data_IF_017482780741
#
_entry.id   IF_017482780741
#
_cell.length_a   1.000
_cell.length_b   1.000
_cell.length_c   1.000
_cell.angle_alpha   90.00
_cell.angle_beta   90.00
_cell.angle_gamma   90.00
#
_symmetry.space_group_name_H-M   'P 1'
#
loop_
_entity.id
_entity.type
_entity.pdbx_description
1 polymer ?
#
# COMPACT_ATOMS: atom_id res chain seq x y z
N UNK A 1 5.54 20.83 25.11
CA UNK A 1 5.99 20.97 23.35
C UNK A 1 5.39 19.39 23.38
N UNK A 2 4.43 19.74 22.24
CA UNK A 2 4.31 18.31 21.21
C UNK A 2 5.01 18.21 19.89
N UNK A 3 6.33 17.65 19.93
CA UNK A 3 7.20 17.73 18.17
C UNK A 3 6.80 16.25 17.36
N UNK A 4 6.49 16.43 16.40
CA UNK A 4 6.47 15.77 15.69
C UNK A 4 8.31 14.48 15.00
N UNK A 5 7.78 13.68 15.13
CA UNK A 5 9.59 12.78 15.17
C UNK A 5 9.84 11.69 14.27
N UNK A 6 9.05 11.76 12.83
CA UNK A 6 9.29 11.00 11.79
C UNK A 6 10.64 11.16 11.15
N UNK A 7 11.34 11.51 11.56
CA UNK A 7 12.94 11.37 11.13
C UNK A 7 13.68 11.85 12.25
N UNK A 8 13.47 11.68 13.85
CA UNK A 8 14.34 12.02 14.65
C UNK A 8 15.55 10.41 14.97
N UNK A 9 15.16 9.61 14.12
CA UNK A 9 16.54 8.69 14.27
C UNK A 9 17.87 8.62 12.70
N UNK A 10 17.28 10.14 12.14
CA UNK A 10 18.48 9.60 11.14
C UNK A 10 18.97 11.10 10.81
N UNK A 11 20.06 10.54 10.89
CA UNK A 11 21.27 12.17 10.99
C UNK A 11 21.51 12.74 9.92
N UNK A 12 21.16 12.12 8.55
CA UNK A 12 21.29 12.36 7.46
C UNK A 12 20.88 13.94 7.46
N UNK A 13 22.00 14.79 7.16
CA UNK A 13 21.57 15.86 6.07
C UNK A 13 20.62 16.61 5.19
N UNK A 14 18.86 16.86 5.67
CA UNK A 14 18.32 17.26 4.77
C UNK A 14 18.50 18.31 3.64
N UNK A 15 18.59 17.83 2.58
CA UNK A 15 18.95 19.27 1.18
C UNK A 15 17.73 20.34 1.41
N UNK A 16 18.38 21.43 1.10
CA UNK A 16 17.52 22.91 1.39
C UNK A 16 16.91 22.64 0.23
N UNK A 17 15.27 23.14 -0.25
CA UNK A 17 14.90 23.28 -1.77
C UNK A 17 15.88 24.08 -2.41
N UNK A 18 16.08 25.30 -2.16
CA UNK A 18 16.94 25.56 -2.81
C UNK A 18 18.16 24.73 -3.59
N UNK A 19 19.13 24.00 -3.20
CA UNK A 19 20.08 22.75 -3.65
C UNK A 19 18.60 21.89 -4.67
N UNK A 20 18.23 21.56 -4.45
CA UNK A 20 16.91 20.60 -5.00
C UNK A 20 16.85 21.47 -6.15
N UNK A 21 16.19 22.64 -6.25
CA UNK A 21 15.77 23.46 -7.79
C UNK A 21 16.77 23.48 -8.34
N UNK A 22 18.38 23.91 -8.05
CA UNK A 22 19.18 23.21 -8.86
C UNK A 22 19.40 21.72 -9.64
N UNK A 23 19.35 20.70 -8.85
CA UNK A 23 19.33 19.60 -9.14
C UNK A 23 18.63 19.22 -10.17
N UNK A 24 17.02 19.89 -9.61
CA UNK A 24 16.23 19.76 -10.48
C UNK A 24 16.37 20.22 -12.22
N UNK A 25 17.00 21.72 -11.82
CA UNK A 25 17.08 22.51 -13.18
C UNK A 25 18.39 21.58 -14.26
N UNK A 26 18.81 21.22 -13.41
CA UNK A 26 20.22 20.43 -14.22
C UNK A 26 19.70 19.10 -14.94
N UNK A 27 19.40 18.13 -14.11
CA UNK A 27 18.41 17.08 -14.64
C UNK A 27 17.52 17.57 -16.14
N UNK A 28 16.83 18.18 -16.15
CA UNK A 28 15.82 19.06 -17.04
C UNK A 28 16.38 19.62 -17.98
N UNK A 29 17.38 20.58 -17.95
CA UNK A 29 18.51 21.11 -18.66
C UNK A 29 19.34 20.46 -19.42
N UNK A 30 19.70 19.37 -18.91
CA UNK A 30 20.98 18.70 -19.78
C UNK A 30 20.31 17.44 -20.77
N UNK A 31 18.91 17.00 -20.20
CA UNK A 31 18.46 16.02 -20.62
C UNK A 31 18.42 16.21 -22.63
N UNK A 32 18.65 15.59 -23.48
CA UNK A 32 17.87 15.55 -24.90
C UNK A 32 16.86 15.33 -25.34
N UNK A 33 16.23 14.28 -24.35
CA UNK A 33 15.09 13.51 -24.53
C UNK A 33 13.92 13.94 -24.06
N UNK A 34 12.92 13.51 -24.55
CA UNK A 34 11.74 13.89 -23.88
C UNK A 34 11.74 13.45 -22.03
N UNK A 35 11.23 13.97 -21.21
CA UNK A 35 11.17 14.23 -19.49
C UNK A 35 10.06 13.23 -19.50
N UNK A 36 9.81 12.68 -18.16
CA UNK A 36 8.47 12.06 -17.39
C UNK A 36 9.31 12.29 -15.78
N UNK A 37 8.61 13.61 -15.40
CA UNK A 37 8.75 13.78 -14.01
C UNK A 37 7.32 13.24 -13.05
N UNK A 38 8.23 12.10 -12.62
CA UNK A 38 7.08 11.56 -11.28
C UNK A 38 7.45 12.69 -10.11
N UNK A 39 6.32 12.94 -9.43
CA UNK A 39 6.12 13.58 -8.67
C UNK A 39 4.99 13.29 -7.59
N UNK A 40 4.81 13.66 -5.95
CA UNK A 40 3.47 13.49 -5.25
C UNK A 40 2.83 14.98 -5.23
N UNK A 41 1.46 14.97 -5.93
CA UNK A 41 0.34 16.06 -6.13
C UNK A 41 0.77 17.30 -5.08
N UNK A 42 1.05 17.03 -3.77
CA UNK A 42 0.99 17.71 -2.49
C UNK A 42 2.27 18.67 -2.85
N UNK A 43 3.47 18.23 -2.81
CA UNK A 43 4.33 18.91 -2.78
C UNK A 43 4.40 20.29 -3.74
N UNK A 44 3.66 20.94 -3.39
CA UNK A 44 3.85 22.17 -4.39
C UNK A 44 4.90 22.67 -4.96
N UNK A 45 5.89 22.99 -3.85
CA UNK A 45 7.00 23.29 -3.97
C UNK A 45 8.70 22.73 -5.24
N UNK A 46 8.06 21.22 -4.91
CA UNK A 46 8.92 20.38 -5.77
C UNK A 46 8.41 20.74 -7.10
N UNK A 47 6.67 21.09 -7.60
CA UNK A 47 6.03 21.28 -8.90
C UNK A 47 6.16 22.51 -9.31
N UNK A 48 6.05 23.53 -8.63
CA UNK A 48 6.84 24.55 -8.74
C UNK A 48 8.65 24.76 -9.40
N UNK A 49 9.35 24.28 -8.58
CA UNK A 49 10.77 24.16 -8.99
C UNK A 49 10.41 23.40 -11.03
N UNK A 50 9.54 21.87 -10.69
CA UNK A 50 9.69 21.41 -11.87
C UNK A 50 9.13 22.31 -12.84
N UNK A 51 8.00 23.11 -13.19
CA UNK A 51 8.09 24.16 -13.92
C UNK A 51 9.02 25.49 -14.34
N UNK A 52 9.51 26.34 -13.29
CA UNK A 52 10.33 26.98 -13.48
C UNK A 52 11.78 26.48 -14.56
N UNK A 53 11.49 25.24 -14.03
CA UNK A 53 12.91 24.43 -14.64
C UNK A 53 12.60 24.48 -16.14
N UNK A 54 11.74 24.10 -16.41
CA UNK A 54 10.69 23.44 -17.81
C UNK A 54 10.52 24.52 -18.43
N UNK A 55 9.89 25.71 -18.19
CA UNK A 55 9.88 27.51 -18.34
C UNK A 55 11.93 27.29 -18.66
N UNK A 56 12.96 27.53 -18.01
CA UNK A 56 14.13 27.71 -18.47
C UNK A 56 15.11 26.85 -19.67
N UNK A 57 14.52 26.38 -19.74
CA UNK A 57 15.00 24.83 -20.55
C UNK A 57 13.63 24.60 -21.88
N UNK A 58 12.84 25.94 -22.38
CA UNK A 58 11.92 25.74 -23.35
C UNK A 58 11.32 24.23 -23.81
N UNK A 59 10.62 23.96 -22.43
CA UNK A 59 9.94 22.99 -22.68
C UNK A 59 8.80 23.12 -22.32
N UNK A 60 7.92 22.42 -22.87
CA UNK A 60 6.12 22.60 -22.51
C UNK A 60 5.75 21.13 -21.63
N UNK A 61 5.01 21.93 -20.97
CA UNK A 61 4.59 20.81 -19.76
C UNK A 61 2.94 20.53 -20.18
N UNK A 62 3.35 19.00 -19.92
CA UNK A 62 2.18 17.88 -20.14
C UNK A 62 1.66 17.41 -18.70
N UNK A 63 0.30 18.18 -17.96
CA UNK A 63 -0.10 17.70 -16.58
C UNK A 63 -0.83 15.89 -16.90
N UNK A 64 -0.18 14.87 -16.20
CA UNK A 64 -0.77 13.46 -16.63
C UNK A 64 -1.53 13.47 -15.08
N UNK A 65 -2.35 12.56 -14.93
CA UNK A 65 -3.69 12.47 -13.44
C UNK A 65 -4.86 13.68 -13.42
N UNK A 66 -6.03 13.17 -13.93
CA UNK A 66 -7.19 13.70 -13.99
C UNK A 66 -7.42 14.32 -12.22
N UNK A 67 -7.06 13.88 -11.39
CA UNK A 67 -7.88 14.36 -10.06
C UNK A 67 -6.58 15.31 -9.66
N UNK A 68 -5.57 15.53 -9.75
CA UNK A 68 -4.34 16.33 -9.58
C UNK A 68 -4.33 17.44 -10.54
N UNK A 69 -4.75 17.66 -11.43
CA UNK A 69 -5.23 18.99 -12.39
C UNK A 69 -5.61 19.61 -11.54
N UNK A 70 -6.61 19.05 -10.79
CA UNK A 70 -7.67 19.97 -9.32
C UNK A 70 -6.62 20.59 -8.78
N UNK A 71 -5.54 19.91 -8.51
CA UNK A 71 -4.93 20.42 -7.24
C UNK A 71 -4.08 21.57 -7.75
N UNK A 72 -3.38 21.18 -8.69
CA UNK A 72 -2.44 22.19 -9.67
C UNK A 72 -3.20 23.44 -9.73
N UNK A 73 -4.92 23.45 -10.30
CA UNK A 73 -5.43 24.90 -11.02
C UNK A 73 -6.22 25.64 -9.42
N UNK A 74 -6.22 24.62 -8.23
CA UNK A 74 -6.84 25.34 -6.88
C UNK A 74 -5.51 26.10 -6.37
N UNK A 75 -3.90 25.63 -6.50
CA UNK A 75 -3.02 26.42 -6.24
C UNK A 75 -2.75 27.61 -6.94
N UNK A 76 -3.16 27.38 -8.31
CA UNK A 76 -3.18 28.43 -9.27
C UNK A 76 -4.27 29.77 -8.61
N UNK A 77 -5.08 28.65 -9.01
CA UNK A 77 -6.18 30.26 -8.17
C UNK A 77 -5.65 31.13 -7.02
N UNK A 78 -5.23 29.86 -5.96
CA UNK A 78 -5.15 30.23 -4.72
C UNK A 78 -3.66 31.33 -4.59
N UNK A 79 -2.71 31.80 -5.82
CA UNK A 79 -1.57 32.17 -5.84
C UNK A 79 -0.40 31.36 -4.73
N UNK A 80 -0.60 30.01 -4.84
CA UNK A 80 0.53 29.17 -4.12
C UNK A 80 1.44 28.42 -5.13
N UNK A 81 1.07 28.70 -6.78
CA UNK A 81 1.40 28.26 -7.58
C UNK A 81 1.52 29.46 -8.89
N UNK A 82 2.97 29.49 -9.11
CA UNK A 82 3.11 30.61 -9.97
C UNK A 82 3.34 29.99 -11.38
N UNK A 83 2.53 30.30 -12.42
CA UNK A 83 3.25 29.92 -13.92
C UNK A 83 3.96 30.96 -14.61
N UNK A 84 4.87 30.36 -14.96
CA UNK A 84 6.09 31.45 -15.58
C UNK A 84 5.66 32.49 -16.83
N UNK A 85 4.61 31.40 -17.91
CA UNK A 85 4.12 31.52 -18.81
C UNK A 85 2.23 30.87 -19.04
N UNK A 86 1.91 31.10 -19.58
CA UNK A 86 0.42 30.93 -19.64
C UNK A 86 0.15 29.75 -20.69
N UNK A 87 1.61 29.74 -21.84
CA UNK A 87 1.32 28.82 -22.61
C UNK A 87 2.52 27.69 -22.32
N UNK A 88 2.63 27.28 -21.39
CA UNK A 88 3.73 26.52 -20.73
C UNK A 88 2.96 25.69 -20.88
N UNK A 89 1.90 25.09 -20.20
CA UNK A 89 1.06 24.32 -19.88
C UNK A 89 0.39 23.37 -21.00
N UNK A 90 0.44 22.79 -21.64
CA UNK A 90 -0.20 22.43 -22.94
C UNK A 90 -0.66 20.69 -22.70
N UNK A 91 -1.69 20.67 -23.56
CA UNK A 91 -3.33 19.74 -23.26
C UNK A 91 -2.30 18.25 -24.22
N UNK A 92 -2.27 17.05 -24.43
CA UNK A 92 -2.06 15.65 -24.77
C UNK A 92 -2.22 15.65 -25.63
N UNK A 93 -3.32 16.19 -26.76
CA UNK A 93 -3.23 16.25 -27.94
C UNK A 93 -2.35 17.31 -28.69
N UNK A 94 -1.76 18.45 -27.79
CA UNK A 94 -0.78 19.31 -28.55
C UNK A 94 0.34 18.88 -28.82
N UNK A 95 1.31 17.56 -27.41
CA UNK A 95 1.93 17.06 -28.09
C UNK A 95 2.60 16.85 -28.77
N UNK A 96 2.19 16.66 -30.17
CA UNK A 96 2.64 16.38 -31.57
C UNK A 96 3.04 17.10 -32.19
N UNK A 97 2.72 18.58 -31.94
CA UNK A 97 3.19 19.12 -32.26
C UNK A 97 5.07 20.09 -31.93
N UNK A 98 5.49 19.08 -31.01
CA UNK A 98 6.98 19.59 -29.95
C UNK A 98 7.14 18.68 -30.35
N UNK A 99 9.00 18.91 -31.05
CA UNK A 99 9.80 17.83 -30.89
C UNK A 99 9.89 16.86 -29.19
N UNK A 100 10.50 15.85 -29.03
CA UNK A 100 10.60 14.96 -27.67
C UNK A 100 11.63 16.33 -26.84
N UNK A 101 12.71 16.72 -27.44
CA UNK A 101 13.65 17.96 -26.31
C UNK A 101 12.60 19.00 -25.51
N UNK A 102 11.76 19.10 -26.42
CA UNK A 102 10.47 20.22 -26.26
C UNK A 102 9.01 19.69 -25.16
N UNK A 103 9.39 18.85 -24.74
CA UNK A 103 8.40 18.11 -23.81
C UNK A 103 8.89 17.52 -22.24
N UNK A 104 8.24 17.95 -21.42
CA UNK A 104 7.99 17.46 -20.07
C UNK A 104 6.99 16.88 -19.39
N UNK A 105 6.90 15.49 -19.21
CA UNK A 105 5.31 14.92 -19.00
C UNK A 105 5.35 15.18 -17.21
N UNK A 106 4.95 15.86 -16.70
CA UNK A 106 4.37 15.87 -15.26
C UNK A 106 3.22 14.80 -14.86
N UNK A 107 4.02 13.23 -14.30
CA UNK A 107 3.16 12.80 -13.59
C UNK A 107 3.05 13.17 -11.92
N UNK A 108 1.85 13.23 -11.30
CA UNK A 108 1.59 13.86 -9.96
C UNK A 108 0.27 12.79 -9.46
N UNK A 109 0.46 12.20 -8.55
CA UNK A 109 -0.41 11.46 -7.76
C UNK A 109 -0.19 11.24 -5.91
N UNK A 110 -1.30 10.73 -5.58
CA UNK A 110 -0.74 10.40 -4.14
C UNK A 110 0.79 9.51 -3.81
N UNK A 111 1.11 9.15 -2.68
CA UNK A 111 2.13 8.73 -2.55
C UNK A 111 2.09 7.45 -3.37
N UNK A 112 2.82 7.04 -3.89
CA UNK A 112 3.43 5.44 -4.64
C UNK A 112 2.32 5.68 -5.96
N UNK A 113 0.85 6.36 -6.18
CA UNK A 113 0.71 6.51 -7.67
C UNK A 113 1.61 6.82 -8.88
N UNK A 114 2.57 8.05 -8.78
CA UNK A 114 3.60 8.34 -9.85
C UNK A 114 3.94 6.90 -10.25
N UNK A 115 4.90 6.43 -9.17
CA UNK A 115 5.55 5.23 -9.80
C UNK A 115 4.39 3.85 -10.45
N UNK A 116 3.20 3.68 -9.96
CA UNK A 116 2.41 2.71 -10.41
C UNK A 116 1.76 3.41 -12.43
N UNK A 117 1.91 4.33 -12.05
CA UNK A 117 1.74 5.28 -13.94
C UNK A 117 3.02 4.73 -14.00
N UNK A 118 4.18 5.51 -13.78
CA UNK A 118 5.27 4.71 -14.60
C UNK A 118 5.27 3.03 -15.06
N UNK A 119 4.96 2.25 -13.92
CA UNK A 119 5.03 0.51 -14.39
C UNK A 119 4.15 0.87 -16.06
N UNK A 120 2.74 1.22 -15.58
CA UNK A 120 1.79 1.44 -16.73
C UNK A 120 2.67 2.14 -17.96
N UNK A 121 3.40 3.14 -18.33
CA UNK A 121 3.74 3.69 -19.23
C UNK A 121 5.26 2.84 -19.65
N UNK A 122 5.52 2.05 -18.94
CA UNK A 122 6.76 1.15 -19.29
C UNK A 122 6.49 0.13 -19.86
N UNK A 123 5.00 -0.20 -19.29
CA UNK A 123 4.49 -1.69 -19.63
C UNK A 123 3.37 -1.79 -20.99
N UNK A 124 3.10 -0.17 -21.66
CA UNK A 124 2.66 -0.05 -22.55
C UNK A 124 1.06 0.08 -22.46
N UNK A 125 0.83 -0.22 -21.01
CA UNK A 125 -0.88 -0.49 -20.62
C UNK A 125 -1.59 1.01 -19.97
N UNK A 126 -0.59 2.12 -19.97
CA UNK A 126 -1.35 3.21 -19.61
C UNK A 126 -2.20 3.78 -21.23
N UNK A 127 -2.93 4.70 -20.81
CA UNK A 127 -4.05 4.81 -21.75
C UNK A 127 -3.54 5.82 -23.36
N UNK A 128 -2.55 6.66 -22.59
CA UNK A 128 -2.01 7.82 -23.41
C UNK A 128 -1.06 7.80 -23.78
N UNK A 129 0.25 7.60 -22.74
CA UNK A 129 1.13 7.53 -23.22
C UNK A 129 2.60 6.19 -23.05
N UNK A 130 3.43 6.15 -23.44
CA UNK A 130 4.11 4.84 -23.02
C UNK A 130 5.67 5.55 -23.26
N UNK A 131 6.68 4.68 -22.41
CA UNK A 131 7.97 5.19 -22.04
C UNK A 131 8.31 4.32 -23.04
N UNK A 132 9.41 5.31 -24.11
CA UNK A 132 10.36 4.94 -25.09
C UNK A 132 11.77 4.97 -25.27
N UNK A 133 12.35 4.32 -25.96
CA UNK A 133 14.33 4.75 -25.95
C UNK A 133 14.65 6.32 -26.04
N UNK A 134 15.00 6.85 -25.27
CA UNK A 134 15.44 8.31 -25.20
C UNK A 134 15.01 8.94 -23.82
N UNK A 135 14.06 8.73 -23.86
CA UNK A 135 13.27 8.89 -22.41
C UNK A 135 13.98 8.97 -20.99
N UNK A 136 13.98 10.20 -20.65
CA UNK A 136 13.89 10.15 -18.66
C UNK A 136 12.86 10.13 -18.32
N UNK A 137 13.09 9.16 -17.20
CA UNK A 137 12.11 9.08 -15.93
C UNK A 137 12.84 9.84 -14.84
N UNK A 138 11.95 10.93 -14.54
CA UNK A 138 12.79 11.84 -12.71
C UNK A 138 11.98 11.62 -11.85
N UNK A 139 12.57 10.30 -11.00
CA UNK A 139 11.61 10.00 -9.82
C UNK A 139 12.00 11.92 -8.70
N UNK A 140 11.05 12.58 -8.21
CA UNK A 140 11.52 13.48 -7.57
C UNK A 140 10.79 13.40 -5.99
N UNK A 141 10.41 12.83 -5.52
CA UNK A 141 10.16 12.24 -4.22
C UNK A 141 11.20 11.05 -3.60
N UNK A 142 11.60 11.09 -2.74
CA UNK A 142 12.41 9.89 -1.91
C UNK A 142 11.44 8.62 -1.21
N UNK A 143 11.52 7.29 -2.14
CA UNK A 143 10.36 6.95 -1.92
C UNK A 143 10.18 5.97 -0.64
N UNK A 144 9.33 6.03 0.43
CA UNK A 144 9.39 5.60 1.68
C UNK A 144 9.70 4.02 1.37
N UNK A 145 10.82 3.36 2.57
CA UNK A 145 11.55 2.27 3.07
C UNK A 145 10.33 1.14 2.22
N UNK A 146 9.15 0.73 2.58
CA UNK A 146 7.92 0.20 1.95
C UNK A 146 7.68 0.26 0.59
N UNK A 147 8.57 1.18 0.15
CA UNK A 147 8.09 0.99 -1.29
C UNK A 147 9.51 0.58 -2.05
N UNK A 148 10.63 0.76 -1.55
CA UNK A 148 11.83 0.25 -2.26
C UNK A 148 11.90 -0.75 -3.47
N UNK A 149 11.53 -1.74 -3.17
CA UNK A 149 11.53 -3.15 -3.95
C UNK A 149 10.29 -2.65 -5.27
N UNK A 150 9.41 -1.56 -5.01
CA UNK A 150 8.45 -1.35 -6.01
C UNK A 150 9.10 -0.45 -6.95
N UNK A 151 9.80 0.43 -6.21
CA UNK A 151 10.74 1.25 -6.81
C UNK A 151 11.92 0.94 -7.78
N UNK A 152 12.35 -0.22 -7.06
CA UNK A 152 13.26 -0.65 -8.13
C UNK A 152 12.89 -1.46 -9.03
N UNK A 153 11.53 -2.25 -8.87
CA UNK A 153 11.42 -3.27 -9.86
C UNK A 153 10.83 -2.29 -11.27
N UNK A 154 10.35 -1.09 -10.88
CA UNK A 154 9.66 -0.03 -11.39
C UNK A 154 10.81 0.22 -12.74
N UNK A 155 11.88 0.52 -11.96
CA UNK A 155 13.12 1.43 -12.58
C UNK A 155 13.48 0.12 -13.81
N UNK A 156 13.70 -1.61 -13.43
CA UNK A 156 14.21 -2.38 -14.33
C UNK A 156 13.17 -2.38 -15.67
N UNK A 157 11.84 -2.22 -15.46
CA UNK A 157 11.15 -2.43 -16.53
C UNK A 157 10.64 -0.93 -17.16
N UNK A 158 11.45 -0.05 -16.82
CA UNK A 158 11.90 1.60 -17.74
C UNK A 158 12.88 1.14 -18.71
N UNK A 159 14.09 0.85 -18.07
CA UNK A 159 15.25 0.27 -18.59
C UNK A 159 14.76 -0.54 -19.40
N UNK A 160 14.06 -1.66 -19.74
CA UNK A 160 13.95 -2.93 -20.57
C UNK A 160 13.01 -1.86 -21.52
N UNK A 161 12.00 -1.07 -21.50
CA UNK A 161 11.60 -0.19 -22.30
C UNK A 161 12.24 1.10 -22.92
N UNK A 162 13.34 1.13 -23.00
CA UNK A 162 14.45 1.92 -23.27
C UNK A 162 14.61 3.36 -22.59
N UNK A 163 14.34 4.06 -22.01
CA UNK A 163 14.48 4.88 -20.71
C UNK A 163 15.21 4.49 -19.51
N UNK A 164 15.67 6.06 -19.38
CA UNK A 164 16.89 6.18 -17.90
C UNK A 164 16.19 6.55 -17.02
N UNK A 165 16.47 6.12 -15.82
CA UNK A 165 15.86 6.38 -14.72
C UNK A 165 16.72 7.01 -13.69
N UNK A 166 16.52 8.44 -12.78
CA UNK A 166 17.16 9.08 -12.07
C UNK A 166 16.62 9.82 -10.97
N UNK A 167 17.15 9.65 -9.80
CA UNK A 167 16.03 9.65 -8.55
C UNK A 167 16.54 10.69 -7.72
N UNK A 168 16.11 11.86 -7.07
CA UNK A 168 16.36 12.85 -6.10
C UNK A 168 17.16 12.74 -5.02
N UNK A 169 16.96 11.22 -4.50
CA UNK A 169 17.50 10.41 -3.74
C UNK A 169 18.51 10.15 -3.75
N UNK A 170 18.86 9.68 -4.99
CA UNK A 170 20.80 9.32 -5.47
C UNK A 170 21.62 10.56 -5.11
N UNK A 171 21.18 11.87 -5.10
CA UNK A 171 22.02 12.90 -4.58
C UNK A 171 21.71 13.29 -3.22
N UNK A 172 20.57 13.42 -2.99
CA UNK A 172 20.04 13.95 -1.82
C UNK A 172 19.06 13.47 -0.98
N UNK A 173 18.98 13.71 0.36
CA UNK A 173 17.74 13.11 1.41
C UNK A 173 16.81 15.00 1.10
N UNK A 174 15.36 13.84 0.76
CA UNK A 174 14.97 14.90 0.25
C UNK A 174 13.60 14.73 1.90
N UNK A 175 13.00 15.68 2.10
CA UNK A 175 12.10 15.15 3.60
C UNK A 175 11.36 16.53 4.40
N UNK A 176 9.88 16.31 4.34
CA UNK A 176 9.43 17.76 4.68
C UNK A 176 9.31 17.36 5.88
N UNK A 177 10.14 16.65 7.05
CA UNK A 177 10.17 16.87 8.45
C UNK A 177 11.56 16.64 8.91
N UNK A 178 12.09 17.54 9.87
CA UNK A 178 13.42 18.14 10.31
C UNK A 178 13.71 16.78 10.91
N UNK A 179 15.19 17.02 10.64
CA UNK A 179 16.27 15.80 11.12
C UNK A 179 16.46 16.06 13.12
N UNK A 180 17.85 14.79 13.66
CA UNK A 180 18.15 15.39 14.89
C UNK A 180 18.60 16.78 14.93
N UNK A 181 19.24 17.60 14.57
CA UNK A 181 19.52 18.83 14.69
C UNK A 181 18.79 20.05 14.82
N UNK A 182 18.13 20.02 13.93
CA UNK A 182 16.41 20.77 13.84
C UNK A 182 15.70 20.90 14.69
N UNK A 183 15.62 19.51 15.39
CA UNK A 183 14.54 18.98 16.40
C UNK A 183 15.25 19.46 17.18
N UNK A 184 16.90 19.47 17.76
CA UNK A 184 17.55 19.78 18.94
C UNK A 184 17.22 21.62 18.80
N UNK A 185 17.81 22.06 17.45
CA UNK A 185 17.99 23.77 17.47
C UNK A 185 16.39 23.95 18.28
N UNK A 186 15.15 23.54 17.41
CA UNK A 186 13.60 23.50 18.05
C UNK A 186 13.83 23.59 19.64
N UNK A 187 14.07 22.45 20.22
CA UNK A 187 14.12 22.37 21.73
C UNK A 187 14.95 23.16 22.02
N UNK A 188 16.08 23.54 22.16
CA UNK A 188 16.75 24.60 22.75
C UNK A 188 16.19 26.13 22.49
N UNK A 189 15.94 26.43 21.45
CA UNK A 189 14.30 27.57 21.10
C UNK A 189 13.49 27.62 22.15
N UNK A 190 12.84 26.48 21.77
CA UNK A 190 11.40 26.74 23.23
C UNK A 190 11.73 27.25 24.80
N UNK A 191 12.70 25.58 25.03
CA UNK A 191 13.34 25.57 26.23
C UNK A 191 11.74 24.96 27.13
N UNK A 192 11.10 23.62 26.56
CA UNK A 192 10.07 23.38 27.02
C UNK A 192 10.40 23.05 28.42
N UNK A 193 9.01 22.79 29.36
CA UNK A 193 9.34 22.18 30.43
C UNK A 193 9.05 21.00 30.38
N UNK A 194 7.85 20.48 29.72
CA UNK A 194 7.56 19.14 29.51
C UNK A 194 7.85 19.01 27.78
N UNK A 195 8.21 17.73 27.77
CA UNK A 195 8.40 17.17 26.28
C UNK A 195 7.53 15.89 25.74
N UNK A 196 6.57 15.89 24.93
CA UNK A 196 6.18 14.90 24.53
C UNK A 196 6.11 14.71 22.38
N UNK A 197 6.85 13.58 22.45
CA UNK A 197 7.22 12.87 21.27
C UNK A 197 5.79 13.03 20.58
N UNK A 198 5.43 13.17 19.43
CA UNK A 198 4.62 12.60 18.66
C UNK A 198 4.73 12.56 17.33
N UNK A 199 3.63 11.57 16.18
CA UNK A 199 3.96 11.99 15.07
C UNK A 199 5.43 10.89 14.53
N UNK A 200 5.57 9.44 14.73
CA UNK A 200 6.42 8.86 14.77
C UNK A 200 6.13 7.53 14.77
N UNK A 201 6.62 6.61 14.28
CA UNK A 201 6.87 5.06 14.78
C UNK A 201 7.61 5.02 16.56
N UNK A 202 7.04 3.57 17.18
CA UNK A 202 7.91 4.01 18.46
C UNK A 202 9.43 4.20 18.61
N UNK A 203 9.74 3.46 17.88
CA UNK A 203 11.79 3.72 17.56
C UNK A 203 12.05 4.72 17.29
N UNK A 204 11.29 6.11 16.69
CA UNK A 204 11.24 7.47 16.06
C UNK A 204 10.76 7.88 17.32
N UNK A 205 10.31 8.06 18.21
CA UNK A 205 9.32 8.85 19.20
C UNK A 205 10.60 8.26 20.67
N UNK A 206 11.07 7.11 20.51
CA UNK A 206 12.73 6.89 21.28
C UNK A 206 13.67 7.80 20.95
N UNK A 207 14.09 7.77 19.67
CA UNK A 207 15.17 8.97 19.49
C UNK A 207 15.17 10.31 19.33
N UNK A 208 14.07 10.84 19.32
CA UNK A 208 13.79 11.91 19.71
C UNK A 208 13.59 11.99 21.19
N UNK A 209 13.30 11.96 21.97
CA UNK A 209 13.23 11.48 23.61
C UNK A 209 14.66 11.60 23.98
N UNK A 210 15.87 10.60 23.22
CA UNK A 210 16.96 10.70 23.54
C UNK A 210 17.53 11.91 23.40
N UNK A 211 17.52 12.82 21.77
CA UNK A 211 17.58 13.84 21.53
C UNK A 211 16.88 14.84 22.43
N UNK A 212 16.27 14.74 23.19
CA UNK A 212 16.05 15.79 24.04
C UNK A 212 16.39 15.88 25.78
N UNK A 213 16.78 14.67 25.97
CA UNK A 213 17.50 14.32 26.85
C UNK A 213 19.18 15.13 26.67
N UNK A 214 19.69 14.78 25.40
CA UNK A 214 20.84 15.60 25.12
C UNK A 214 20.95 16.88 25.47
N UNK A 215 19.76 17.67 25.28
CA UNK A 215 19.70 19.09 25.57
C UNK A 215 18.96 19.54 26.67
N UNK A 216 19.19 18.55 27.70
CA UNK A 216 19.17 18.86 29.12
C UNK A 216 17.73 18.61 29.46
N UNK A 217 16.69 18.23 28.80
CA UNK A 217 15.24 18.07 29.63
C UNK A 217 15.35 16.61 30.05
N UNK A 218 14.98 17.11 31.27
CA UNK A 218 15.04 15.54 32.47
C UNK A 218 13.95 14.66 31.91
N UNK A 219 14.42 13.24 32.26
CA UNK A 219 13.54 11.74 31.82
C UNK A 219 12.42 12.50 32.34
N UNK A 220 12.07 12.82 33.41
CA UNK A 220 10.71 12.84 34.51
C UNK A 220 9.75 14.11 33.55
N UNK A 221 10.28 14.77 32.48
CA UNK A 221 9.60 15.91 31.83
C UNK A 221 9.04 14.96 30.93
N UNK A 222 9.69 14.42 30.10
CA UNK A 222 9.58 13.51 29.22
C UNK A 222 8.49 12.28 28.96
N UNK A 223 6.98 12.55 28.11
CA UNK A 223 5.84 11.47 27.83
C UNK A 223 6.24 10.82 26.62
N UNK A 224 6.42 9.72 26.43
CA UNK A 224 6.03 8.93 25.16
C UNK A 224 4.56 7.97 25.21
N UNK A 225 3.75 8.71 24.34
CA UNK A 225 2.35 8.10 24.59
C UNK A 225 1.65 7.55 23.94
N UNK A 226 1.09 6.36 23.89
CA UNK A 226 0.67 5.65 23.48
C UNK A 226 -0.53 6.66 22.49
N UNK A 227 -1.39 5.81 21.61
CA UNK A 227 -2.90 5.88 20.79
C UNK A 227 -3.89 5.37 22.29
N UNK A 228 -4.54 6.61 22.75
CA UNK A 228 -5.73 6.70 23.49
C UNK A 228 -5.27 6.94 25.11
N UNK A 229 -4.05 7.52 25.35
CA UNK A 229 -2.90 7.89 26.88
C UNK A 229 -3.42 8.90 26.95
N UNK A 230 -4.04 9.38 28.02
CA UNK A 230 -4.48 10.86 28.51
C UNK A 230 -3.34 11.17 29.65
N UNK A 231 -2.43 12.98 28.93
CA UNK A 231 -1.53 13.25 29.87
C UNK A 231 -2.92 14.53 30.77
N UNK A 232 -2.93 14.69 31.59
CA UNK A 232 -3.67 15.93 32.72
C UNK A 232 -2.59 16.91 32.76
N UNK A 233 -2.69 18.12 32.81
CA UNK A 233 -1.86 19.30 32.84
C UNK A 233 -2.60 19.92 34.20
N UNK A 234 -2.00 19.74 35.29
CA UNK A 234 -3.12 20.49 36.74
C UNK A 234 -1.92 21.11 37.37
N UNK A 235 -2.09 21.92 37.98
CA UNK A 235 -1.24 22.85 38.90
C UNK A 235 -0.08 23.27 38.79
N UNK A 236 0.61 23.04 37.41
CA UNK A 236 1.78 23.40 37.03
C UNK A 236 2.67 22.11 36.87
N UNK A 237 1.95 20.65 37.02
CA UNK A 237 1.98 19.34 36.93
C UNK A 237 1.86 18.83 35.71
N UNK A 238 2.60 17.99 34.96
CA UNK A 238 1.91 17.45 34.09
C UNK A 238 1.92 15.59 34.45
N UNK A 239 0.95 14.72 34.31
CA UNK A 239 0.86 13.45 35.31
C UNK A 239 -0.24 12.68 33.64
N UNK A 240 0.40 11.72 34.27
CA UNK A 240 -0.59 10.26 33.19
C UNK A 240 -1.76 9.85 33.97
N UNK A 241 -2.83 10.15 33.25
CA UNK A 241 -4.25 10.78 33.61
C UNK A 241 -5.09 9.56 33.85
N UNK A 242 -4.73 8.67 32.76
CA UNK A 242 -5.26 6.99 32.58
C UNK A 242 -5.35 7.00 31.63
N UNK A 243 -6.43 6.33 30.86
CA UNK A 243 -6.40 5.74 29.07
C UNK A 243 -7.47 5.88 28.64
N UNK A 244 -8.69 6.44 27.41
CA UNK A 244 -9.46 6.55 26.24
C UNK A 244 -9.68 5.60 25.71
N UNK A 245 -10.68 4.82 25.11
CA UNK A 245 -10.68 3.85 24.17
C UNK A 245 -10.48 4.46 22.70
N UNK A 246 -9.83 3.70 22.09
CA UNK A 246 -8.57 4.26 20.83
C UNK A 246 -8.58 2.89 19.78
N UNK A 247 -9.24 3.00 18.99
CA UNK A 247 -9.06 1.93 17.72
C UNK A 247 -9.17 2.24 16.40
N UNK A 248 -8.08 1.78 15.82
CA UNK A 248 -8.17 1.64 14.43
C UNK A 248 -9.85 1.15 13.19
N UNK A 249 -10.10 1.99 12.98
CA UNK A 249 -11.64 1.53 11.57
C UNK A 249 -11.20 1.65 10.71
N UNK A 250 -11.48 0.16 9.77
CA UNK A 250 -10.54 -0.42 8.85
C UNK A 250 -11.92 0.09 7.67
N UNK A 251 -11.74 0.60 6.62
CA UNK A 251 -12.81 1.31 5.32
C UNK A 251 -12.05 -0.21 4.32
N UNK A 252 -13.09 -0.48 3.72
CA UNK A 252 -13.10 -1.28 2.55
C UNK A 252 -14.29 -0.88 1.64
N UNK A 253 -13.97 -0.23 0.48
CA UNK A 253 -15.05 0.33 -0.64
C UNK A 253 -15.85 1.09 0.26
N UNK A 254 -17.02 0.71 0.37
CA UNK A 254 -18.16 2.18 0.80
C UNK A 254 -18.39 1.64 2.48
N UNK A 255 -17.82 0.81 3.21
CA UNK A 255 -17.50 -0.16 4.16
C UNK A 255 -17.05 0.78 5.17
N UNK A 256 -17.52 1.28 5.91
CA UNK A 256 -16.65 1.57 7.54
C UNK A 256 -16.95 0.88 8.49
N UNK A 257 -15.80 0.72 9.22
CA UNK A 257 -15.98 -0.44 10.24
C UNK A 257 -16.42 -1.85 10.82
N UNK A 258 -16.74 -2.05 9.14
CA UNK A 258 -17.54 -3.47 9.01
C UNK A 258 -16.36 -4.77 8.63
N UNK A 259 -14.79 -4.62 8.66
CA UNK A 259 -13.86 -4.83 8.40
C UNK A 259 -12.90 -5.08 9.95
N UNK A 260 -13.15 -6.32 10.51
CA UNK A 260 -12.53 -6.67 12.28
C UNK A 260 -11.30 -7.29 11.74
N UNK A 261 -10.50 -7.70 12.65
CA UNK A 261 -9.51 -8.01 12.63
C UNK A 261 -9.36 -9.46 12.07
N UNK A 262 -10.67 -10.52 12.50
CA UNK A 262 -10.76 -11.69 11.58
C UNK A 262 -11.20 -11.79 10.41
N UNK A 263 -12.06 -11.05 9.98
CA UNK A 263 -12.17 -10.56 8.19
C UNK A 263 -10.49 -10.45 8.01
N UNK A 264 -9.54 -9.64 8.25
CA UNK A 264 -8.37 -9.54 7.99
C UNK A 264 -7.52 -11.13 8.11
N UNK A 265 -8.02 -11.64 9.09
CA UNK A 265 -7.05 -12.50 9.62
C UNK A 265 -7.49 -14.30 8.33
N UNK A 266 -8.84 -14.17 7.89
CA UNK A 266 -9.65 -15.16 7.20
C UNK A 266 -8.78 -14.86 6.31
N UNK A 267 -8.55 -13.46 5.62
CA UNK A 267 -8.28 -13.02 4.16
C UNK A 267 -6.59 -13.49 4.01
N UNK A 268 -5.88 -13.52 5.68
CA UNK A 268 -4.28 -13.58 5.43
C UNK A 268 -4.26 -15.16 5.20
N UNK A 269 -4.84 -16.35 5.70
CA UNK A 269 -4.80 -17.50 5.07
C UNK A 269 -5.09 -17.78 3.86
N UNK A 270 -6.17 -17.46 3.41
CA UNK A 270 -6.58 -17.46 1.78
C UNK A 270 -5.38 -17.33 1.24
N UNK A 271 -4.81 -16.34 1.69
CA UNK A 271 -3.89 -15.64 0.84
C UNK A 271 -2.38 -16.34 0.69
N UNK A 272 -2.46 -17.08 1.66
CA UNK A 272 -1.07 -17.74 1.96
C UNK A 272 -1.04 -19.01 1.32
N UNK A 273 -1.76 -19.89 1.95
CA UNK A 273 -2.71 -20.95 2.05
C UNK A 273 -3.62 -21.91 0.86
N UNK A 274 -4.19 -20.76 -0.15
CA UNK A 274 -5.55 -20.82 -0.60
C UNK A 274 -7.07 -21.74 0.34
N UNK A 275 -7.85 -22.41 -0.50
CA UNK A 275 -8.91 -22.56 -0.27
C UNK A 275 -9.31 -23.83 -1.10
N UNK A 276 -9.83 -24.57 -0.34
CA UNK A 276 -10.09 -26.40 -0.82
C UNK A 276 -11.75 -26.15 -0.21
N UNK A 277 -12.59 -26.63 -1.50
CA UNK A 277 -13.92 -26.72 -1.29
C UNK A 277 -14.48 -27.71 -1.54
N UNK A 278 -14.77 -28.59 -0.73
CA UNK A 278 -15.46 -30.15 -1.09
C UNK A 278 -17.19 -29.92 -0.78
N UNK A 279 -17.70 -30.35 -1.85
CA UNK A 279 -19.02 -30.12 -2.04
C UNK A 279 -19.72 -31.71 -2.35
N UNK A 280 -20.67 -31.82 -1.48
CA UNK A 280 -21.43 -33.36 -1.67
C UNK A 280 -22.98 -33.22 -0.75
N UNK A 281 -23.94 -33.73 -2.39
CA UNK A 281 -25.00 -33.95 -2.08
C UNK A 281 -25.90 -35.19 -1.43
N UNK A 282 -26.15 -35.38 0.05
CA UNK A 282 -26.82 -36.34 0.07
C UNK A 282 -28.46 -36.26 0.09
N UNK A 283 -29.25 -37.45 0.34
CA UNK A 283 -30.24 -38.03 0.98
C UNK A 283 -30.05 -38.35 2.44
N UNK A 284 -30.29 -38.36 3.30
CA UNK A 284 -30.38 -38.89 4.30
C UNK A 284 -31.06 -39.79 4.61
N UNK A 285 -32.66 -39.64 4.00
CA UNK A 285 -33.53 -40.70 4.39
C UNK A 285 -33.40 -42.09 3.41
N UNK A 286 -32.48 -42.06 2.58
CA UNK A 286 -32.66 -43.23 1.65
C UNK A 286 -30.86 -43.65 2.00
N UNK A 287 -30.36 -42.62 2.84
CA UNK A 287 -28.76 -43.09 3.55
C UNK A 287 -28.06 -43.00 2.00
N UNK A 288 -28.03 -42.20 1.24
CA UNK A 288 -27.78 -42.20 -0.02
C UNK A 288 -26.91 -40.70 -0.36
N UNK A 289 -25.68 -41.46 -1.34
CA UNK A 289 -25.06 -39.89 -1.54
C UNK A 289 -26.04 -39.61 -3.05
N UNK A 290 -26.65 -38.55 -2.92
CA UNK A 290 -27.00 -38.01 -4.86
C UNK A 290 -26.31 -37.53 -5.66
N UNK A 291 -25.30 -37.27 -5.59
CA UNK A 291 -24.47 -36.28 -6.03
C UNK A 291 -22.87 -36.45 -5.68
N UNK A 292 -21.61 -37.35 -6.70
CA UNK A 292 -20.39 -37.33 -6.55
C UNK A 292 -19.97 -36.15 -5.64
N UNK A 293 -18.92 -36.29 -4.78
CA UNK A 293 -17.91 -34.84 -4.03
C UNK A 293 -17.63 -34.35 -5.61
N UNK A 294 -17.96 -32.82 -5.82
CA UNK A 294 -17.05 -32.06 -6.06
C UNK A 294 -16.47 -31.08 -5.58
N UNK A 295 -15.32 -31.07 -5.55
CA UNK A 295 -13.87 -30.38 -5.20
C UNK A 295 -13.72 -28.93 -6.48
N UNK A 296 -13.43 -27.74 -5.36
CA UNK A 296 -12.99 -27.05 -5.88
C UNK A 296 -11.90 -26.37 -5.35
N UNK A 297 -10.40 -26.23 -6.09
CA UNK A 297 -9.56 -25.60 -5.52
C UNK A 297 -9.24 -24.13 -5.66
N UNK A 298 -8.74 -23.12 -5.46
CA UNK A 298 -8.35 -21.69 -5.30
C UNK A 298 -7.26 -21.36 -4.39
N UNK A 299 -6.28 -20.76 -5.44
CA UNK A 299 -4.51 -20.59 -4.70
C UNK A 299 -4.06 -21.69 -4.20
N UNK A 300 -4.58 -22.71 -4.37
CA UNK A 300 -3.41 -23.73 -3.13
C UNK A 300 -2.85 -25.30 -4.51
N UNK A 301 -3.71 -25.87 -5.43
CA UNK A 301 -3.53 -26.55 -6.48
C UNK A 301 -3.88 -26.08 -7.87
N UNK A 302 -3.47 -26.10 -8.79
CA UNK A 302 -3.93 -25.79 -10.11
C UNK A 302 -4.23 -27.30 -10.45
N UNK A 303 -5.66 -27.33 -10.49
CA UNK A 303 -6.58 -28.22 -10.60
C UNK A 303 -6.58 -29.01 -11.65
N UNK A 304 -6.38 -28.57 -13.17
CA UNK A 304 -6.51 -29.74 -14.23
C UNK A 304 -4.58 -30.12 -14.51
N UNK A 305 -3.71 -29.61 -13.78
CA UNK A 305 -2.46 -30.59 -13.28
C UNK A 305 -2.67 -31.37 -11.97
N UNK A 306 -3.48 -31.35 -11.55
CA UNK A 306 -3.68 -32.70 -9.82
C UNK A 306 -5.12 -33.17 -10.04
N UNK A 307 -5.34 -33.93 -11.20
CA UNK A 307 -6.61 -34.75 -11.56
C UNK A 307 -6.48 -35.69 -10.29
N UNK A 308 -5.55 -36.66 -10.19
CA UNK A 308 -5.61 -37.55 -9.06
C UNK A 308 -5.58 -37.42 -7.65
N UNK A 309 -4.78 -36.45 -7.16
CA UNK A 309 -5.07 -35.31 -5.86
C UNK A 309 -7.06 -34.77 -5.78
N UNK A 310 -7.34 -34.55 -6.72
CA UNK A 310 -8.80 -34.33 -6.53
C UNK A 310 -9.29 -35.40 -6.40
N UNK A 311 -9.50 -36.55 -7.28
CA UNK A 311 -10.29 -37.62 -7.52
C UNK A 311 -9.91 -38.19 -6.42
N UNK A 312 -9.00 -38.27 -5.63
CA UNK A 312 -8.41 -38.95 -4.26
C UNK A 312 -9.42 -38.36 -3.04
N UNK A 313 -8.95 -36.83 -3.16
CA UNK A 313 -9.60 -35.75 -2.44
C UNK A 313 -11.41 -36.13 -2.31
N UNK A 314 -12.18 -36.98 -3.25
CA UNK A 314 -13.53 -37.07 -3.69
C UNK A 314 -13.66 -38.42 -3.16
N UNK A 315 -12.95 -39.46 -3.40
CA UNK A 315 -13.32 -40.74 -2.83
C UNK A 315 -13.05 -40.63 -1.28
N UNK A 316 -12.29 -39.62 -0.72
CA UNK A 316 -11.68 -39.86 0.90
C UNK A 316 -13.25 -39.00 1.32
N UNK A 317 -13.93 -38.12 0.68
CA UNK A 317 -14.92 -37.47 1.34
C UNK A 317 -16.17 -37.87 1.33
N UNK A 318 -16.38 -39.00 -0.23
CA UNK A 318 -17.33 -40.06 -0.33
C UNK A 318 -17.07 -41.03 0.80
N UNK A 319 -16.40 -41.81 0.88
CA UNK A 319 -16.04 -42.80 2.20
C UNK A 319 -16.72 -42.39 3.67
N UNK A 320 -15.88 -41.04 3.77
CA UNK A 320 -16.82 -40.42 5.10
C UNK A 320 -17.88 -40.49 5.40
N UNK A 321 -18.57 -40.12 3.65
CA UNK A 321 -19.99 -39.62 3.88
C UNK A 321 -20.94 -41.12 4.15
N UNK A 322 -20.49 -41.59 3.71
CA UNK A 322 -20.90 -43.19 3.32
C UNK A 322 -21.10 -43.92 4.88
N UNK A 323 -20.04 -43.45 5.37
CA UNK A 323 -19.92 -44.17 6.65
C UNK A 323 -20.55 -43.30 7.84
N UNK A 324 -20.93 -42.10 7.53
CA UNK A 324 -22.13 -41.43 8.58
C UNK A 324 -22.87 -41.21 8.37
N UNK A 325 -23.64 -41.62 6.99
CA UNK A 325 -24.57 -42.09 6.85
C UNK A 325 -25.16 -43.01 7.10
N UNK A 326 -24.62 -44.38 7.27
CA UNK A 326 -25.03 -45.45 8.23
C UNK A 326 -24.53 -45.57 9.85
N UNK A 327 -24.55 -44.39 10.30
CA UNK A 327 -24.15 -44.42 11.81
C UNK A 327 -25.53 -44.14 12.37
N UNK A 328 -25.97 -45.09 13.58
CA UNK A 328 -26.83 -44.89 14.26
C UNK A 328 -27.37 -43.41 14.56
N UNK A 329 -25.95 -42.53 15.10
CA UNK A 329 -26.23 -40.80 15.47
C UNK A 329 -25.35 -40.12 14.69
N UNK A 330 -26.19 -40.22 14.04
CA UNK A 330 -25.83 -38.81 12.78
C UNK A 330 -25.58 -37.36 13.36
N UNK A 331 -24.53 -36.73 12.67
CA UNK A 331 -24.47 -35.34 13.40
C UNK A 331 -23.52 -34.86 12.59
N UNK A 332 -24.03 -33.64 12.09
CA UNK A 332 -23.37 -32.63 11.09
C UNK A 332 -22.10 -31.70 11.17
N UNK A 333 -22.22 -31.63 12.46
CA UNK A 333 -20.99 -31.03 12.86
C UNK A 333 -19.39 -32.46 12.55
N UNK A 334 -20.24 -33.28 13.26
CA UNK A 334 -19.22 -34.26 13.26
C UNK A 334 -18.25 -34.49 11.63
N UNK A 335 -19.43 -34.84 10.92
CA UNK A 335 -19.09 -35.37 9.33
C UNK A 335 -18.11 -34.50 9.18
N UNK A 336 -18.48 -32.68 8.96
CA UNK A 336 -17.84 -31.81 8.35
C UNK A 336 -16.32 -31.53 8.53
N UNK A 337 -16.27 -32.13 10.31
CA UNK A 337 -15.10 -32.08 11.17
C UNK A 337 -13.86 -33.66 10.77
N UNK A 338 -14.37 -34.64 10.69
CA UNK A 338 -14.16 -35.84 9.79
C UNK A 338 -13.24 -35.23 8.31
N UNK A 339 -14.25 -34.89 7.65
CA UNK A 339 -13.73 -34.57 5.85
C UNK A 339 -12.45 -33.50 6.55
N UNK A 340 -12.85 -32.36 7.01
CA UNK A 340 -12.15 -31.64 7.21
C UNK A 340 -10.84 -32.23 7.91
N UNK A 341 -10.44 -32.64 8.82
CA UNK A 341 -9.51 -33.60 9.02
C UNK A 341 -8.73 -34.55 8.47
N UNK A 342 -9.31 -35.28 8.26
CA UNK A 342 -9.13 -36.50 6.73
C UNK A 342 -8.13 -35.70 5.83
N UNK A 343 -9.27 -34.72 4.87
CA UNK A 343 -8.60 -33.92 3.94
C UNK A 343 -7.56 -33.22 4.39
N UNK A 344 -7.22 -32.85 5.27
CA UNK A 344 -6.26 -31.45 5.86
C UNK A 344 -5.02 -32.85 5.93
N UNK A 345 -5.15 -33.75 6.71
CA UNK A 345 -4.17 -34.67 6.42
C UNK A 345 -3.68 -35.51 5.36
N UNK A 346 -4.15 -35.72 4.40
CA UNK A 346 -3.93 -36.17 3.10
C UNK A 346 -3.56 -35.37 2.29
N UNK A 347 -3.83 -33.85 2.27
CA UNK A 347 -3.38 -32.56 1.17
C UNK A 347 -2.16 -31.95 2.22
N UNK A 348 -2.08 -32.14 3.24
CA UNK A 348 -0.52 -32.11 3.54
C UNK A 348 0.49 -33.07 3.23
N UNK A 349 0.10 -34.20 3.55
CA UNK A 349 1.23 -35.35 2.93
C UNK A 349 1.66 -35.54 1.97
N UNK A 350 0.56 -35.22 1.11
CA UNK A 350 0.75 -35.18 -0.97
C UNK A 350 1.77 -33.39 -1.28
N UNK A 351 1.29 -32.55 -0.58
CA UNK A 351 1.74 -31.06 -0.92
C UNK A 351 2.77 -30.42 0.46
N UNK A 352 2.83 -30.76 1.19
CA UNK A 352 3.10 -30.15 2.45
C UNK A 352 2.13 -28.66 2.87
N UNK A 353 1.50 -28.47 2.56
CA UNK A 353 0.51 -27.56 2.56
C UNK A 353 -0.58 -27.75 3.32
N UNK A 354 -0.89 -26.63 4.11
CA UNK A 354 -2.54 -26.59 4.87
C UNK A 354 -3.40 -25.17 4.45
N UNK A 355 -4.41 -25.58 3.13
CA UNK A 355 -5.35 -24.99 2.63
C UNK A 355 -6.43 -24.95 3.70
N UNK A 356 -7.33 -23.62 3.61
CA UNK A 356 -8.71 -23.32 4.34
C UNK A 356 -9.45 -24.31 3.63
N UNK A 357 -9.74 -26.02 4.12
CA UNK A 357 -11.38 -26.47 4.25
C UNK A 357 -12.36 -26.51 4.42
N UNK A 358 -13.35 -26.37 3.25
CA UNK A 358 -14.60 -25.91 3.23
C UNK A 358 -15.80 -26.74 2.81
N UNK A 359 -16.04 -27.97 3.98
CA UNK A 359 -17.00 -29.19 3.37
C UNK A 359 -17.96 -28.61 3.38
N UNK A 360 -19.28 -28.40 2.34
CA UNK A 360 -20.32 -27.88 2.35
C UNK A 360 -20.92 -28.72 1.47
N UNK A 361 -22.38 -29.26 2.64
CA UNK A 361 -22.81 -30.60 2.60
C UNK A 361 -24.70 -29.97 2.10
N UNK A 362 -24.84 -30.45 0.94
CA UNK A 362 -26.70 -30.35 0.43
C UNK A 362 -27.45 -31.63 1.06
N UNK A 363 -28.26 -31.22 1.72
CA UNK A 363 -29.53 -32.84 1.84
C UNK A 363 -30.28 -32.30 0.70
N UNK A 364 -30.99 -33.01 -0.07
CA UNK A 364 -31.89 -33.00 -0.96
C UNK A 364 -32.97 -33.70 -0.19
N UNK A 365 -33.78 -33.20 0.20
CA UNK A 365 -35.07 -33.18 0.96
C UNK A 365 -36.11 -33.26 -0.22
N UNK A 366 -36.66 -34.12 -0.96
CA UNK A 366 -37.63 -34.54 -1.92
C UNK A 366 -39.00 -34.33 -1.03
N UNK A 367 -39.67 -32.93 -0.59
CA UNK A 367 -40.95 -33.05 0.11
C UNK A 367 -41.98 -33.20 -1.17
N UNK A 368 -42.22 -34.90 -0.96
CA UNK A 368 -43.60 -35.21 -2.00
C UNK A 368 -44.52 -33.92 -1.53
N UNK A 369 -44.74 -32.45 -1.92
CA UNK A 369 -46.15 -32.05 -2.00
C UNK A 369 -47.72 -33.09 -2.97
N UNK A 370 -47.95 -34.16 -2.05
CA UNK A 370 -48.99 -34.74 -2.31
C UNK A 370 -50.50 -33.67 -2.44
N UNK A 371 -50.50 -32.86 -3.18
CA UNK A 371 -51.64 -31.61 -3.16
C UNK A 371 -52.38 -32.74 -3.99
N UNK A 372 -53.44 -32.99 -2.37
CA UNK A 372 -54.89 -33.11 -2.72
C UNK A 372 -55.47 -32.40 -3.67
#
# INVERSE_FOLDING_TARGET
>A
LLSTSSNAENPTPIASELTIQDEVYDNIRYWEGRIIVASVASNLQRVQQVLDAAFRSDRKVVLTGQDFGRIIKTAMKLGKLKLPAEDLLITQKEMKKYSDEQLLILETGRMGEPIKALQKMANGSHRTLRIKEGDLVYITTTPTTAMETVVAKTEDIIYRAGGTVKQISDNFRVSGHANPNDLQLMLNMMKPKYFIPIQGEYRQLAAHVDLAQEVGIPMKNIFITARGDVLEYKKGEMIAAGAVPAENVMIDGIGVGDIGNIVLRDRKVLSEDGIFVAVVTINRREKKIISAPQITSRGFVYVKASRDLIRESGEIVEEIVEKHLHDEEFEWSKLKQDIRDRLSRFLFEQTKRRPVILPVIMESSQRNRNRK
#
